data_IF_309281421434
#
_entry.id   IF_309281421434
#
_cell.length_a   1.000
_cell.length_b   1.000
_cell.length_c   1.000
_cell.angle_alpha   90.00
_cell.angle_beta   90.00
_cell.angle_gamma   90.00
#
_symmetry.space_group_name_H-M   'P 1'
#
loop_
_entity.id
_entity.type
_entity.pdbx_description
1 polymer ?
#
# COMPACT_ATOMS: atom_id res chain seq x y z
N UNK A 1 14.37 -19.76 -1.43
CA UNK A 1 14.08 -20.61 -0.27
C UNK A 1 14.68 -20.19 0.86
N UNK A 2 16.13 -20.05 0.70
CA UNK A 2 16.45 -19.68 1.84
C UNK A 2 15.97 -18.23 2.47
N UNK A 3 15.75 -17.11 1.79
CA UNK A 3 14.89 -15.91 2.36
C UNK A 3 13.72 -16.28 3.48
N UNK A 4 13.03 -17.93 2.89
CA UNK A 4 11.48 -17.97 3.42
C UNK A 4 12.33 -18.36 4.85
N UNK A 5 12.82 -19.59 4.77
CA UNK A 5 13.86 -20.49 6.02
C UNK A 5 13.77 -19.49 7.10
N UNK A 6 15.02 -18.66 6.31
CA UNK A 6 15.83 -17.93 7.70
C UNK A 6 15.11 -17.10 8.13
N UNK A 7 13.70 -16.38 7.74
CA UNK A 7 13.40 -15.86 8.34
C UNK A 7 12.65 -16.04 9.74
N UNK A 8 12.28 -17.73 10.11
CA UNK A 8 12.01 -17.93 10.73
C UNK A 8 10.34 -18.28 10.85
N UNK A 9 9.83 -17.19 9.99
CA UNK A 9 8.29 -17.01 10.13
C UNK A 9 7.60 -18.03 9.62
N UNK A 10 7.61 -19.25 8.98
CA UNK A 10 6.78 -20.49 8.39
C UNK A 10 7.76 -21.70 8.24
N UNK A 11 6.97 -22.87 8.21
CA UNK A 11 7.28 -23.91 8.27
C UNK A 11 8.33 -24.57 7.22
N UNK A 12 9.08 -25.29 7.04
CA UNK A 12 9.92 -25.77 5.63
C UNK A 12 9.14 -25.92 4.85
N UNK A 13 7.79 -26.97 5.49
CA UNK A 13 6.72 -27.22 4.37
C UNK A 13 6.22 -26.30 3.71
N UNK A 14 5.91 -25.34 4.39
CA UNK A 14 5.09 -24.29 3.94
C UNK A 14 6.19 -23.58 2.72
N UNK A 15 7.06 -23.17 3.13
CA UNK A 15 7.85 -22.23 2.32
C UNK A 15 8.14 -23.13 0.98
N UNK A 16 8.40 -24.39 1.13
CA UNK A 16 8.31 -24.93 0.09
C UNK A 16 7.45 -25.32 -0.73
N UNK A 17 6.10 -25.15 -0.68
CA UNK A 17 4.70 -25.10 -1.15
C UNK A 17 4.53 -23.62 -1.66
N UNK A 18 5.36 -23.05 -1.26
CA UNK A 18 5.23 -21.39 -1.82
C UNK A 18 5.92 -20.77 -3.13
N UNK A 19 6.76 -21.83 -3.08
CA UNK A 19 8.05 -21.68 -4.35
C UNK A 19 7.32 -21.33 -5.48
N UNK A 20 6.22 -22.20 -5.92
CA UNK A 20 5.74 -22.19 -7.17
C UNK A 20 5.17 -21.03 -7.24
N UNK A 21 4.39 -20.47 -6.16
CA UNK A 21 3.22 -18.84 -6.19
C UNK A 21 4.40 -18.04 -6.41
N UNK A 22 5.31 -18.05 -5.50
CA UNK A 22 6.37 -17.07 -5.57
C UNK A 22 6.78 -16.89 -7.10
N UNK A 23 7.36 -18.07 -7.79
CA UNK A 23 7.84 -17.70 -9.22
C UNK A 23 7.07 -17.39 -10.06
N UNK A 24 5.75 -17.94 -10.48
CA UNK A 24 4.65 -17.55 -10.94
C UNK A 24 4.25 -15.96 -10.73
N UNK A 25 4.14 -15.46 -9.73
CA UNK A 25 4.29 -13.99 -9.08
C UNK A 25 5.49 -13.30 -9.69
N UNK A 26 6.74 -13.60 -9.59
CA UNK A 26 7.50 -13.35 -10.27
C UNK A 26 7.62 -13.03 -11.81
N UNK A 27 7.10 -14.05 -12.21
CA UNK A 27 7.18 -13.92 -14.09
C UNK A 27 6.00 -12.96 -14.34
N UNK A 28 4.79 -12.92 -13.39
CA UNK A 28 3.32 -12.09 -13.80
C UNK A 28 3.90 -10.68 -13.55
N UNK A 29 4.68 -10.58 -12.31
CA UNK A 29 4.73 -8.70 -12.20
C UNK A 29 6.23 -8.57 -12.24
N UNK A 30 6.98 -9.13 -12.68
CA UNK A 30 8.56 -8.72 -13.08
C UNK A 30 9.09 -8.34 -11.53
N UNK A 31 8.45 -8.44 -10.41
CA UNK A 31 8.98 -8.68 -8.93
C UNK A 31 10.37 -9.63 -8.86
N UNK A 32 11.51 -9.59 -7.97
CA UNK A 32 11.83 -10.70 -7.39
C UNK A 32 11.84 -11.50 -6.91
N UNK A 33 11.77 -13.20 -6.66
CA UNK A 33 11.06 -14.05 -5.66
C UNK A 33 11.43 -13.42 -4.40
N UNK A 34 12.72 -12.73 -4.47
CA UNK A 34 13.09 -12.52 -2.70
C UNK A 34 11.53 -11.25 -2.27
N UNK A 35 12.07 -10.02 -3.28
CA UNK A 35 10.60 -9.13 -3.03
C UNK A 35 9.20 -9.58 -2.74
N UNK A 36 9.04 -10.83 -3.28
CA UNK A 36 7.55 -11.46 -2.86
C UNK A 36 7.95 -12.04 -1.74
N UNK A 37 8.67 -13.18 -1.62
CA UNK A 37 9.18 -13.38 0.20
C UNK A 37 9.14 -12.44 0.84
N UNK A 38 9.61 -11.04 1.11
CA UNK A 38 9.69 -10.24 2.02
C UNK A 38 7.98 -9.72 1.97
N UNK A 39 7.64 -9.49 1.11
CA UNK A 39 6.08 -9.30 1.23
C UNK A 39 5.46 -10.31 2.27
N UNK A 40 5.59 -11.81 1.90
CA UNK A 40 5.06 -12.82 2.71
C UNK A 40 5.35 -12.52 3.98
N UNK A 41 7.28 -12.72 4.28
CA UNK A 41 7.29 -12.92 5.73
C UNK A 41 6.72 -11.44 6.25
N UNK A 42 6.86 -10.49 5.75
CA UNK A 42 6.58 -9.03 6.98
C UNK A 42 4.94 -9.38 7.19
N UNK A 43 4.15 -9.55 6.49
CA UNK A 43 2.80 -9.92 6.25
C UNK A 43 2.45 -11.13 8.07
N UNK A 44 3.10 -11.93 7.69
CA UNK A 44 3.19 -12.88 8.86
C UNK A 44 3.57 -12.37 10.40
N UNK A 45 5.06 -11.89 9.94
CA UNK A 45 5.99 -10.77 11.59
C UNK A 45 4.64 -9.79 12.25
N UNK A 46 4.42 -8.94 11.02
CA UNK A 46 4.03 -7.59 11.44
C UNK A 46 2.36 -7.45 11.19
N UNK A 47 1.79 -8.39 10.18
CA UNK A 47 -0.10 -8.29 10.29
C UNK A 47 -0.55 -8.63 11.31
N UNK A 48 0.39 -10.62 11.42
CA UNK A 48 -0.46 -11.29 12.58
C UNK A 48 -0.91 -12.32 11.36
N UNK A 49 -0.98 -12.32 10.34
CA UNK A 49 -1.39 -13.52 9.61
C UNK A 49 -0.85 -15.02 9.12
N UNK A 50 -1.70 -15.70 9.55
CA UNK A 50 -1.40 -16.96 9.32
C UNK A 50 -0.86 -17.45 8.06
N UNK A 51 0.16 -18.58 8.15
CA UNK A 51 1.11 -19.32 7.17
C UNK A 51 -0.40 -19.56 5.78
N UNK A 52 -1.51 -20.11 6.33
CA UNK A 52 -2.38 -20.65 4.99
C UNK A 52 -3.22 -19.62 4.46
N UNK A 53 -2.67 -18.16 4.74
CA UNK A 53 -3.44 -17.12 4.55
C UNK A 53 -2.23 -16.45 3.45
N UNK A 54 -1.11 -17.10 3.86
CA UNK A 54 -0.16 -16.02 2.32
C UNK A 54 -0.22 -16.13 1.16
N UNK A 55 -0.78 -17.13 0.38
CA UNK A 55 -0.94 -17.38 -0.92
C UNK A 55 -2.30 -16.27 -1.07
N UNK A 56 -3.15 -15.74 -0.34
CA UNK A 56 -4.32 -14.70 -0.47
C UNK A 56 -3.27 -13.50 -0.12
N UNK A 57 -3.03 -13.16 0.68
CA UNK A 57 -1.42 -11.92 0.79
C UNK A 57 -1.40 -11.92 -0.61
N UNK A 58 -0.48 -12.85 -1.07
CA UNK A 58 0.23 -12.25 -2.54
C UNK A 58 -0.56 -11.93 -3.46
N UNK A 59 -1.82 -12.79 -3.69
CA UNK A 59 -2.67 -12.50 -4.15
C UNK A 59 -3.78 -11.28 -4.72
N UNK A 60 -3.92 -10.13 -3.33
CA UNK A 60 -4.37 -9.83 -3.06
C UNK A 60 -2.89 -8.33 -3.44
N UNK A 61 -1.37 -8.45 -2.95
CA UNK A 61 -0.86 -7.98 -3.48
C UNK A 61 -0.59 -7.40 -5.32
N UNK A 62 -0.81 -8.30 -5.96
CA UNK A 62 -0.52 -8.96 -7.17
C UNK A 62 -1.94 -8.13 -7.73
N UNK A 63 -3.29 -8.14 -7.14
CA UNK A 63 -4.09 -7.20 -7.74
C UNK A 63 -3.91 -6.08 -7.54
N UNK A 64 -4.00 -5.20 -5.83
CA UNK A 64 -2.87 -4.22 -5.81
C UNK A 64 -2.65 -3.47 -7.00
N UNK A 65 -1.39 -4.13 -6.92
CA UNK A 65 0.24 -3.65 -7.90
C UNK A 65 -0.80 -3.59 -9.31
N UNK A 66 -1.35 -4.05 -9.91
CA UNK A 66 -2.19 -4.15 -11.37
C UNK A 66 -3.47 -3.02 -11.53
N UNK A 67 -3.96 -2.66 -10.26
CA UNK A 67 -5.09 -2.22 -10.32
C UNK A 67 -4.74 -0.50 -10.22
N UNK A 68 -2.58 -0.21 -9.58
CA UNK A 68 -2.63 1.24 -10.08
C UNK A 68 -1.15 0.68 -10.66
N UNK A 69 -0.25 1.96 -9.73
CA UNK A 69 1.23 2.28 -9.82
C UNK A 69 2.18 1.67 -9.03
N UNK A 70 1.50 1.58 -8.02
CA UNK A 70 2.79 1.05 -6.73
C UNK A 70 2.91 -1.02 -7.23
N UNK A 71 3.97 -0.80 -7.41
CA UNK A 71 4.24 -2.22 -8.00
C UNK A 71 4.87 -3.04 -7.00
N UNK A 72 4.94 -4.61 -6.84
CA UNK A 72 4.99 -5.52 -6.05
C UNK A 72 6.40 -5.07 -5.69
N UNK A 73 7.55 -4.52 -6.69
CA UNK A 73 8.78 -4.37 -5.82
C UNK A 73 8.95 -3.09 -5.26
N UNK A 74 8.08 -2.07 -5.25
CA UNK A 74 7.78 -0.80 -3.95
C UNK A 74 7.22 -1.45 -3.02
N UNK A 75 6.16 -2.29 -3.52
CA UNK A 75 5.43 -2.86 -1.86
C UNK A 75 6.28 -4.06 -0.84
N UNK A 76 7.58 -4.53 -1.88
CA UNK A 76 8.92 -4.82 -0.98
C UNK A 76 9.62 -4.13 -0.16
N UNK A 77 9.36 -3.10 -1.03
CA UNK A 77 10.60 -2.10 -0.21
C UNK A 77 9.84 -1.23 1.19
N UNK A 78 8.47 -1.01 0.80
CA UNK A 78 7.25 0.21 1.92
C UNK A 78 6.75 -0.67 2.94
N UNK A 79 6.17 -1.60 2.20
CA UNK A 79 5.19 -2.59 3.04
C UNK A 79 5.62 -3.19 4.72
N UNK A 80 6.90 -3.64 4.53
CA UNK A 80 7.39 -3.73 6.16
C UNK A 80 7.31 -2.96 6.75
N UNK A 81 8.07 -1.35 6.65
CA UNK A 81 7.81 -0.16 7.51
C UNK A 81 6.40 -0.01 7.64
N UNK A 82 5.60 0.29 6.49
CA UNK A 82 3.97 0.44 6.75
C UNK A 82 3.35 -0.10 7.82
N UNK A 83 3.43 -2.04 7.59
CA UNK A 83 3.32 -2.95 8.46
C UNK A 83 3.35 -2.22 10.12
N UNK A 84 4.75 -2.23 10.11
CA UNK A 84 4.77 -2.01 11.09
C UNK A 84 4.63 -0.39 11.50
N UNK A 85 4.27 0.39 11.23
CA UNK A 85 3.74 1.59 12.00
C UNK A 85 2.00 1.44 11.83
N UNK A 86 1.84 1.07 10.77
CA UNK A 86 -0.04 0.58 10.71
C UNK A 86 -0.27 -0.38 11.67
N UNK A 87 0.33 -1.37 12.52
CA UNK A 87 0.18 -2.60 13.70
C UNK A 87 0.09 -1.23 14.61
N UNK A 88 1.24 -0.48 15.36
CA UNK A 88 1.18 0.33 16.24
C UNK A 88 -0.43 1.22 16.11
N UNK A 89 -0.71 1.46 14.98
CA UNK A 89 -1.98 2.37 14.70
C UNK A 89 -3.27 1.84 14.89
N UNK A 90 -2.95 -0.08 15.00
CA UNK A 90 -3.87 -0.97 15.27
C UNK A 90 -5.05 -1.49 13.88
N UNK A 91 -3.86 -1.42 12.66
CA UNK A 91 -4.10 -2.02 11.75
C UNK A 91 -3.20 -3.25 11.73
N UNK A 92 -4.01 -4.25 11.48
CA UNK A 92 -3.90 -5.93 11.48
C UNK A 92 -4.48 -6.59 10.60
N UNK A 93 -4.17 -8.15 10.31
CA UNK A 93 -4.42 -9.22 9.42
C UNK A 93 -4.65 -8.53 8.50
N UNK A 94 -5.53 -9.25 7.41
CA UNK A 94 -6.06 -9.04 5.94
C UNK A 94 -6.30 -7.93 5.58
N UNK A 95 -7.06 -7.52 6.49
CA UNK A 95 -8.28 -5.78 6.31
C UNK A 95 -6.75 -4.97 6.41
N UNK A 96 -6.72 -4.46 7.58
CA UNK A 96 -4.90 -4.00 8.00
C UNK A 96 -4.40 -3.89 6.82
N UNK A 97 -3.82 -5.12 6.19
CA UNK A 97 -2.99 -5.47 5.35
C UNK A 97 -3.16 -5.12 3.59
N UNK A 98 -5.00 -5.08 3.42
CA UNK A 98 -5.71 -4.81 2.22
C UNK A 98 -5.72 -2.65 2.39
N UNK A 99 -5.71 -2.43 3.51
CA UNK A 99 -5.79 -0.86 3.64
C UNK A 99 -4.41 -0.04 3.54
N UNK A 100 -3.06 -1.00 3.82
CA UNK A 100 -2.05 -0.30 3.29
C UNK A 100 -1.81 -0.49 1.51
N UNK A 101 -2.21 -1.41 0.76
CA UNK A 101 -2.28 -2.05 -0.23
C UNK A 101 -2.89 -0.57 -0.90
N UNK A 102 -4.26 -0.18 -0.62
CA UNK A 102 -5.37 0.68 -1.06
C UNK A 102 -4.47 2.20 -1.09
N UNK A 103 -3.94 2.28 0.32
CA UNK A 103 -3.50 3.56 0.42
C UNK A 103 -1.97 4.00 -0.53
N UNK A 104 -1.20 2.95 -0.56
CA UNK A 104 -0.34 2.84 -1.28
C UNK A 104 -0.52 3.67 -3.02
N UNK A 105 -1.77 2.93 -3.38
CA UNK A 105 -2.08 3.34 -4.60
C UNK A 105 -2.94 4.44 -4.84
N UNK A 106 -3.60 5.16 -4.24
CA UNK A 106 -4.06 6.70 -3.38
C UNK A 106 -3.07 7.35 -3.55
N UNK A 107 -1.98 7.46 -2.23
CA UNK A 107 -0.75 8.37 -2.19
C UNK A 107 -0.01 8.35 -3.28
N UNK A 108 0.26 7.33 -4.60
CA UNK A 108 1.43 6.82 -5.56
C UNK A 108 0.67 8.32 -6.55
N UNK A 109 -0.61 8.85 -6.64
CA UNK A 109 -1.16 9.36 -7.96
C UNK A 109 -0.48 10.70 -7.74
N UNK A 110 -0.28 11.55 -6.72
CA UNK A 110 0.32 12.60 -6.24
C UNK A 110 1.32 12.60 -5.92
N UNK A 111 2.33 11.58 -5.10
CA UNK A 111 3.62 11.38 -5.79
C UNK A 111 4.58 11.78 -6.48
N UNK A 112 5.52 11.91 -6.32
CA UNK A 112 6.53 12.00 -7.74
C UNK A 112 7.08 10.60 -8.17
N UNK A 113 7.21 9.76 -7.27
CA UNK A 113 7.57 8.19 -7.19
C UNK A 113 6.93 7.43 -6.52
N UNK A 114 6.94 6.40 -6.46
CA UNK A 114 6.54 4.88 -5.51
C UNK A 114 7.26 5.37 -4.40
N UNK A 115 8.91 5.61 -4.03
CA UNK A 115 9.58 5.67 -3.08
C UNK A 115 8.75 6.83 -1.99
N UNK A 116 8.53 8.13 -3.01
CA UNK A 116 7.82 9.17 -2.23
C UNK A 116 6.81 9.00 -1.45
N UNK A 117 5.97 8.20 -2.12
CA UNK A 117 4.57 7.69 -1.76
C UNK A 117 4.79 6.56 -0.62
N UNK A 118 5.39 5.75 -0.88
CA UNK A 118 6.24 4.65 0.80
C UNK A 118 6.04 5.13 1.64
N UNK A 119 7.05 6.41 1.53
CA UNK A 119 7.92 7.19 2.34
C UNK A 119 6.59 8.34 3.69
N UNK A 120 6.01 9.03 1.97
CA UNK A 120 4.92 9.61 2.87
C UNK A 120 3.67 8.89 3.15
N UNK A 121 3.40 7.84 3.27
CA UNK A 121 2.47 6.69 4.15
C UNK A 121 2.92 6.27 5.18
N UNK A 122 4.78 6.07 5.50
CA UNK A 122 5.07 5.76 6.65
C UNK A 122 4.87 6.54 7.57
N UNK A 123 5.26 8.15 7.31
CA UNK A 123 5.29 9.29 8.31
C UNK A 123 3.26 9.55 8.01
N UNK A 124 2.48 9.50 7.64
CA UNK A 124 0.99 9.32 7.92
C UNK A 124 0.68 8.20 9.27
N UNK A 125 1.45 6.84 8.93
CA UNK A 125 0.82 6.10 9.78
C UNK A 125 1.45 6.78 10.90
N UNK A 126 2.92 6.74 11.27
CA UNK A 126 3.24 7.13 12.37
C UNK A 126 2.89 8.44 12.73
N UNK A 127 1.83 9.14 12.25
CA UNK A 127 1.56 10.52 12.45
C UNK A 127 0.13 10.22 13.81
N UNK A 128 -0.34 8.44 12.77
CA UNK A 128 -1.57 8.82 13.88
C UNK A 128 -1.73 8.26 15.47
N UNK A 129 -0.81 7.62 15.65
CA UNK A 129 -0.01 7.25 17.12
C UNK A 129 0.50 8.02 17.93
N UNK A 130 1.43 9.30 17.04
CA UNK A 130 1.51 10.35 17.35
C UNK A 130 1.40 11.30 19.11
N UNK A 131 2.16 10.99 19.89
CA UNK A 131 1.51 11.76 21.12
C UNK A 131 1.51 13.32 20.91
N UNK A 132 2.33 13.35 20.31
CA UNK A 132 2.52 15.23 19.30
C UNK A 132 1.27 15.00 19.24
N UNK A 133 0.74 14.54 17.95
CA UNK A 133 -0.92 14.76 16.90
C UNK A 133 -1.65 14.65 18.02
N UNK A 134 -2.10 13.68 19.30
CA UNK A 134 -2.84 13.70 20.27
C UNK A 134 -3.06 15.25 21.04
N UNK A 135 -1.47 15.73 21.36
CA UNK A 135 -1.86 16.83 21.86
C UNK A 135 -1.99 18.30 20.83
N UNK A 136 -1.53 18.44 19.90
CA UNK A 136 -1.90 19.36 18.72
C UNK A 136 -3.47 19.05 18.90
N UNK A 137 -4.35 18.40 18.75
CA UNK A 137 -5.71 18.15 18.70
C UNK A 137 -6.74 18.72 19.97
N UNK A 138 -5.55 18.20 20.80
CA UNK A 138 -6.30 18.97 22.45
C UNK A 138 -6.13 20.47 22.45
N UNK A 139 -5.28 20.95 21.49
CA UNK A 139 -4.98 22.94 21.56
C UNK A 139 -5.46 23.03 20.69
N UNK A 140 -5.96 22.53 19.88
CA UNK A 140 -6.61 22.91 18.19
C UNK A 140 -8.52 23.34 19.01
N UNK A 141 -8.44 24.59 18.53
CA UNK A 141 -9.81 25.21 18.78
C UNK A 141 -10.45 25.31 17.09
N UNK A 142 -11.32 24.16 16.44
CA UNK A 142 -12.06 25.07 15.44
C UNK A 142 -13.33 25.14 15.85
N UNK A 143 -13.83 26.05 14.40
CA UNK A 143 -15.48 26.08 14.50
C UNK A 143 -16.21 25.12 13.95
N UNK A 144 -16.97 24.58 14.79
CA UNK A 144 -17.79 23.77 14.44
C UNK A 144 -18.89 24.38 12.97
N UNK A 145 -18.87 23.70 11.90
CA UNK A 145 -19.98 24.22 11.19
C UNK A 145 -20.99 24.64 10.66
N UNK A 146 -21.74 23.20 11.87
CA UNK A 146 -22.84 22.88 12.24
C UNK A 146 -23.66 23.79 13.35
N UNK A 147 -22.70 24.38 14.37
CA UNK A 147 -23.25 24.95 15.33
C UNK A 147 -22.74 26.69 15.08
N UNK A 148 -21.63 26.38 14.41
CA UNK A 148 -20.80 27.91 14.76
C UNK A 148 -20.07 28.30 16.03
N UNK A 149 -20.07 27.47 17.03
CA UNK A 149 -19.18 27.61 18.21
C UNK A 149 -17.60 27.19 18.18
N UNK A 150 -16.49 27.24 19.04
CA UNK A 150 -15.35 27.07 19.17
C UNK A 150 -15.31 25.54 19.61
N UNK A 151 -15.18 24.44 19.65
CA UNK A 151 -14.97 23.45 20.04
C UNK A 151 -13.27 22.39 19.79
N UNK A 152 -12.75 21.77 21.18
CA UNK A 152 -11.90 21.06 20.84
C UNK A 152 -12.25 19.82 20.74
N UNK A 153 -11.42 19.00 20.00
CA UNK A 153 -11.28 17.64 19.23
C UNK A 153 -10.56 16.63 20.81
N UNK A 154 -11.34 15.75 20.86
CA UNK A 154 -10.57 14.87 21.71
C UNK A 154 -10.45 13.24 20.80
N UNK A 155 -9.09 13.35 20.61
CA UNK A 155 -8.84 12.70 19.42
C UNK A 155 -9.31 11.30 19.25
N UNK A 156 -8.95 10.53 20.93
CA UNK A 156 -9.07 9.55 21.42
C UNK A 156 -10.46 8.91 21.14
N UNK A 157 -11.36 9.78 21.93
CA UNK A 157 -12.97 9.89 21.45
C UNK A 157 -13.63 9.52 20.06
N UNK A 158 -12.95 10.34 19.44
CA UNK A 158 -12.96 10.73 18.11
C UNK A 158 -12.73 9.38 17.50
N UNK A 159 -11.52 8.62 17.61
CA UNK A 159 -10.91 7.61 17.32
C UNK A 159 -11.86 6.87 17.56
N UNK A 160 -12.35 6.72 18.32
CA UNK A 160 -13.31 5.37 18.83
C UNK A 160 -14.78 5.32 18.91
N UNK A 161 -15.25 7.03 17.84
CA UNK A 161 -16.70 7.10 17.30
C UNK A 161 -16.52 6.74 15.94
N UNK A 162 -15.13 6.50 15.43
CA UNK A 162 -15.47 6.08 13.87
C UNK A 162 -14.89 4.83 13.69
N UNK A 163 -14.20 4.38 14.69
CA UNK A 163 -13.76 3.05 14.59
C UNK A 163 -15.28 1.92 14.97
N UNK A 164 -15.96 2.66 15.84
CA UNK A 164 -17.21 2.31 16.52
C UNK A 164 -18.32 2.01 14.86
N UNK A 165 -18.03 2.77 13.79
CA UNK A 165 -18.65 2.97 12.41
C UNK A 165 -17.91 1.71 11.68
N UNK A 166 -17.10 0.97 11.81
CA UNK A 166 -16.52 0.11 11.50
C UNK A 166 -14.88 0.70 10.34
N UNK A 167 -14.67 1.92 10.63
CA UNK A 167 -13.65 2.08 10.31
C UNK A 167 -12.50 1.65 10.85
N UNK A 168 -11.64 1.67 9.80
CA UNK A 168 -9.90 0.93 10.83
C UNK A 168 -9.16 2.98 11.08
N UNK A 169 -8.55 2.36 11.43
CA UNK A 169 -7.79 3.68 12.44
C UNK A 169 -7.09 5.00 11.19
N UNK A 170 -6.70 4.10 9.71
CA UNK A 170 -6.40 4.94 8.64
C UNK A 170 -7.40 5.94 8.54
N UNK A 171 -8.43 5.38 8.24
CA UNK A 171 -9.80 6.27 7.79
C UNK A 171 -10.78 6.79 9.16
N UNK A 172 -10.22 6.17 10.11
CA UNK A 172 -10.82 7.45 11.34
C UNK A 172 -10.44 8.55 11.68
N UNK A 173 -8.64 8.60 11.43
CA UNK A 173 -7.87 9.91 11.19
C UNK A 173 -8.38 10.56 10.31
N UNK A 174 -8.41 10.34 8.79
CA UNK A 174 -8.84 11.16 8.17
C UNK A 174 -10.50 11.39 8.03
N UNK A 175 -11.23 10.69 9.11
CA UNK A 175 -12.41 11.20 8.71
C UNK A 175 -12.70 12.37 9.93
N UNK A 176 -11.34 12.72 10.95
CA UNK A 176 -11.40 13.18 12.26
C UNK A 176 -10.61 14.59 11.08
N UNK A 177 -10.18 14.67 10.46
CA UNK A 177 -9.59 15.71 9.47
C UNK A 177 -10.71 16.35 8.84
N UNK A 178 -11.47 15.71 8.05
CA UNK A 178 -12.75 16.01 7.63
C UNK A 178 -13.44 17.34 8.58
N UNK A 179 -13.74 16.53 9.77
CA UNK A 179 -14.11 17.62 10.72
C UNK A 179 -13.65 18.59 11.04
N UNK A 180 -12.26 18.25 10.69
CA UNK A 180 -11.67 20.15 11.47
C UNK A 180 -12.05 20.77 10.15
N UNK A 181 -11.87 20.38 8.85
CA UNK A 181 -11.29 21.55 7.96
C UNK A 181 -12.48 20.70 6.42
N UNK A 182 -13.38 20.34 6.80
CA UNK A 182 -14.51 19.99 5.51
C UNK A 182 -15.70 21.21 5.45
N UNK A 183 -15.79 22.08 6.50
CA UNK A 183 -16.61 23.04 6.66
C UNK A 183 -16.09 24.50 5.39
N UNK A 184 -14.63 24.28 5.32
CA UNK A 184 -13.91 25.77 4.29
C UNK A 184 -14.63 25.06 2.91
N UNK A 185 -14.77 26.57 2.39
CA UNK A 185 -15.30 26.70 1.10
C UNK A 185 -14.42 26.59 0.04
N UNK A 186 -13.25 27.04 0.05
CA UNK A 186 -12.06 26.90 -0.77
C UNK A 186 -11.12 25.24 -0.41
N UNK A 187 -11.19 24.85 0.37
CA UNK A 187 -10.67 23.48 0.93
C UNK A 187 -11.89 22.83 -0.36
N UNK A 188 -12.96 22.00 -0.13
CA UNK A 188 -14.22 21.90 -0.48
C UNK A 188 -14.09 22.23 -2.22
N UNK A 189 -13.75 22.95 -2.91
CA UNK A 189 -13.97 24.05 -3.89
C UNK A 189 -12.32 23.13 -4.79
N UNK A 190 -11.29 23.17 -4.05
CA UNK A 190 -9.99 22.58 -4.78
C UNK A 190 -10.19 21.23 -4.82
N UNK A 191 -10.62 20.41 -3.78
CA UNK A 191 -11.36 18.98 -3.58
C UNK A 191 -11.93 18.78 -4.98
N UNK A 192 -13.24 19.64 -5.12
CA UNK A 192 -13.87 18.91 -6.36
C UNK A 192 -13.07 19.45 -7.86
N UNK A 193 -12.29 20.24 -8.03
CA UNK A 193 -11.49 20.64 -9.15
C UNK A 193 -10.93 19.15 -8.86
N UNK A 194 -9.87 18.84 -8.20
CA UNK A 194 -9.28 17.58 -8.64
C UNK A 194 -9.74 16.24 -8.17
N UNK A 195 -11.14 15.86 -8.16
CA UNK A 195 -11.93 14.93 -8.87
C UNK A 195 -11.16 14.46 -10.61
N UNK A 196 -11.47 15.70 -11.19
CA UNK A 196 -11.51 15.56 -12.53
C UNK A 196 -10.22 16.05 -13.32
N UNK A 197 -9.17 16.87 -12.56
CA UNK A 197 -8.01 16.98 -12.95
C UNK A 197 -6.96 16.24 -13.58
N UNK A 198 -6.56 16.18 -14.42
CA UNK A 198 -5.01 15.09 -14.50
C UNK A 198 -3.99 15.83 -15.47
N UNK A 199 -2.89 15.61 -15.13
CA UNK A 199 -1.76 16.01 -15.65
C UNK A 199 -1.14 16.98 -14.76
N UNK A 200 -0.87 18.09 -15.51
CA UNK A 200 -0.24 19.53 -14.89
C UNK A 200 -1.08 20.52 -14.03
N UNK A 201 -2.29 19.98 -14.76
CA UNK A 201 -3.65 20.70 -13.97
C UNK A 201 -3.67 20.29 -11.84
N UNK A 202 -4.13 18.79 -12.27
CA UNK A 202 -3.69 17.82 -11.18
C UNK A 202 -2.71 18.20 -10.71
N UNK A 203 -1.12 18.61 -10.40
CA UNK A 203 -0.55 18.28 -9.88
C UNK A 203 -0.44 20.09 -9.70
N UNK A 204 -0.70 20.81 -10.13
CA UNK A 204 -1.16 22.50 -10.08
C UNK A 204 -2.13 22.45 -8.91
N UNK A 205 -3.60 21.80 -9.45
CA UNK A 205 -4.35 21.94 -8.03
C UNK A 205 -4.21 21.38 -6.86
N UNK A 206 -3.29 20.07 -6.79
CA UNK A 206 -3.04 19.38 -5.60
C UNK A 206 -1.89 20.26 -4.60
N UNK A 207 -0.69 21.21 -5.25
CA UNK A 207 0.27 21.68 -4.92
C UNK A 207 -0.87 22.77 -4.45
N UNK A 208 -2.10 23.71 -4.64
CA UNK A 208 -2.50 24.52 -3.83
C UNK A 208 -3.48 24.21 -3.01
N UNK A 209 -3.90 22.72 -3.39
CA UNK A 209 -5.06 22.21 -1.68
C UNK A 209 -3.66 21.90 -0.56
N UNK A 210 -2.36 21.94 -0.89
CA UNK A 210 -1.21 21.57 0.09
C UNK A 210 -1.01 22.74 0.84
N UNK A 211 -0.82 24.02 0.20
CA UNK A 211 -0.18 25.43 0.58
C UNK A 211 -1.79 25.78 1.28
N UNK A 212 -2.84 25.71 1.26
CA UNK A 212 -4.12 25.96 1.87
C UNK A 212 -4.24 25.06 2.70
N UNK A 213 -3.82 23.84 3.13
CA UNK A 213 -4.02 23.04 4.06
C UNK A 213 -2.85 23.21 5.11
N UNK A 214 -1.69 23.41 4.85
CA UNK A 214 -0.49 24.03 6.13
C UNK A 214 -0.51 25.04 6.09
N UNK A 215 -1.31 25.79 5.90
CA UNK A 215 -1.99 27.11 6.63
C UNK A 215 -3.34 27.05 7.50
N UNK A 216 -3.93 25.59 7.44
CA UNK A 216 -4.80 25.53 8.30
C UNK A 216 -4.92 24.75 9.48
N UNK A 217 -5.78 24.38 10.42
CA UNK A 217 -5.59 23.64 11.92
C UNK A 217 -5.30 21.90 11.41
N UNK A 218 -5.08 21.27 9.59
CA UNK A 218 -4.32 20.46 9.44
C UNK A 218 -2.70 20.53 9.44
N UNK A 219 -2.76 21.50 9.12
CA UNK A 219 -1.09 22.03 8.91
C UNK A 219 -0.62 22.27 10.37
N UNK A 220 -1.40 22.62 11.40
CA UNK A 220 -1.07 22.43 12.97
C UNK A 220 -1.05 20.84 13.09
N UNK A 221 -2.00 20.32 13.19
CA UNK A 221 -2.24 18.79 13.67
C UNK A 221 -0.86 18.00 12.47
N UNK A 222 -0.64 17.94 11.58
CA UNK A 222 0.02 17.50 10.47
C UNK A 222 1.11 18.47 9.89
N UNK A 223 2.49 18.80 10.71
CA UNK A 223 3.30 19.76 10.20
C UNK A 223 4.47 18.83 9.22
N UNK A 224 4.46 17.88 8.96
CA UNK A 224 4.95 17.19 8.65
C UNK A 224 4.32 16.62 6.94
N UNK A 225 5.05 17.38 5.60
CA UNK A 225 4.72 17.71 4.65
C UNK A 225 4.58 16.17 4.04
N UNK A 226 5.28 15.22 4.36
CA UNK A 226 5.24 13.96 3.23
C UNK A 226 4.19 13.17 4.05
N UNK A 227 3.38 13.69 5.36
CA UNK A 227 2.66 12.90 5.84
C UNK A 227 1.22 13.67 5.29
N UNK A 228 1.27 15.20 5.15
CA UNK A 228 0.00 15.38 4.56
C UNK A 228 0.17 15.79 3.19
N UNK A 229 1.20 15.22 2.04
CA UNK A 229 0.91 14.33 0.85
C UNK A 229 0.36 13.62 0.92
N UNK A 230 0.54 12.26 1.69
CA UNK A 230 -0.38 11.23 1.92
C UNK A 230 -1.72 11.17 2.14
N UNK A 231 -2.01 12.17 3.00
CA UNK A 231 -3.76 12.48 3.64
C UNK A 231 -3.89 12.82 2.83
N UNK A 232 -4.07 13.97 2.04
CA UNK A 232 -4.18 14.45 0.64
C UNK A 232 -4.45 13.53 -0.49
N UNK A 233 -3.26 12.86 -0.89
CA UNK A 233 -2.81 11.53 -1.91
C UNK A 233 -4.34 10.71 -1.60
N UNK A 234 -4.52 9.65 -0.47
CA UNK A 234 -5.65 9.08 -0.27
C UNK A 234 -6.60 10.12 0.07
N UNK A 235 -6.79 11.32 0.47
CA UNK A 235 -8.57 11.48 0.31
C UNK A 235 -8.65 12.57 -1.11
N UNK A 236 -8.34 12.76 -1.83
CA UNK A 236 -8.40 12.81 -3.35
C UNK A 236 -8.79 11.64 -4.13
N UNK A 237 -8.20 10.37 -4.03
CA UNK A 237 -8.32 9.17 -4.93
C UNK A 237 -8.91 8.31 -4.48
N UNK A 238 -10.18 8.74 -3.95
CA UNK A 238 -11.09 7.65 -3.35
C UNK A 238 -12.22 7.36 -4.01
N UNK A 239 -12.06 6.90 -5.62
CA UNK A 239 -12.43 6.18 -6.75
C UNK A 239 -11.20 5.37 -6.97
N UNK A 240 -9.96 5.94 -6.98
CA UNK A 240 -9.06 4.71 -7.28
C UNK A 240 -9.32 3.78 -6.12
N UNK A 241 -8.94 4.47 -4.57
CA UNK A 241 -9.07 3.54 -3.55
C UNK A 241 -10.17 2.01 -3.78
N UNK A 242 -11.36 2.66 -3.68
CA UNK A 242 -12.79 1.92 -4.23
C UNK A 242 -12.24 0.91 -5.07
N UNK A 243 -11.83 1.20 -6.12
CA UNK A 243 -11.45 0.34 -7.27
C UNK A 243 -10.48 -0.57 -6.75
N UNK A 244 -9.79 -0.36 -6.43
CA UNK A 244 -8.03 -1.13 -5.92
C UNK A 244 -9.34 -2.29 -4.66
N UNK A 245 -9.57 -1.46 -3.70
CA UNK A 245 -10.75 -2.43 -2.98
C UNK A 245 -11.22 -3.38 -3.89
N UNK A 246 -12.36 -3.48 -4.68
CA UNK A 246 -12.72 -4.22 -5.15
C UNK A 246 -12.01 -4.99 -6.32
N UNK A 247 -10.89 -4.97 -6.98
CA UNK A 247 -9.97 -6.08 -6.97
C UNK A 247 -8.89 -6.41 -6.51
N UNK A 248 -8.93 -5.98 -5.32
CA UNK A 248 -8.23 -6.91 -4.20
C UNK A 248 -9.15 -8.00 -3.49
N UNK A 249 -10.37 -7.90 -3.10
CA UNK A 249 -11.69 -8.52 -2.53
C UNK A 249 -11.35 -9.61 -3.83
N UNK A 250 -11.46 -9.34 -5.15
CA UNK A 250 -11.33 -10.46 -6.12
C UNK A 250 -10.41 -10.95 -6.64
N UNK A 251 -9.48 -10.77 -5.62
CA UNK A 251 -7.91 -11.63 -5.93
C UNK A 251 -7.79 -12.96 -6.07
N UNK A 252 -8.77 -13.62 -6.03
CA UNK A 252 -8.61 -15.18 -5.70
C UNK A 252 -8.13 -15.42 -7.41
N UNK A 253 -6.79 -16.38 -6.69
CA UNK A 253 -6.15 -16.49 -7.96
C UNK A 253 -5.66 -15.68 -9.41
N UNK A 254 -5.58 -14.34 -8.38
CA UNK A 254 -4.50 -13.03 -9.25
C UNK A 254 -3.13 -13.60 -9.95
N UNK A 255 -2.43 -14.13 -9.16
CA UNK A 255 -0.94 -14.56 -9.44
C UNK A 255 -1.37 -16.00 -10.73
N UNK A 256 -2.18 -16.41 -10.44
CA UNK A 256 -2.30 -17.94 -11.46
C UNK A 256 -2.87 -17.28 -12.84
N UNK A 257 -4.01 -16.33 -13.01
CA UNK A 257 -4.50 -15.64 -13.84
C UNK A 257 -2.96 -14.59 -14.90
N UNK A 258 -2.64 -14.16 -13.97
CA UNK A 258 -1.62 -12.81 -14.41
C UNK A 258 -0.47 -13.83 -15.29
N UNK A 259 -0.04 -14.95 -14.25
CA UNK A 259 1.05 -16.04 -15.12
C UNK A 259 0.55 -16.34 -15.97
N UNK A 260 -0.81 -17.15 -16.38
CA UNK A 260 -1.43 -17.35 -17.76
C UNK A 260 -1.33 -16.41 -19.06
N UNK A 261 -1.50 -15.15 -18.40
CA UNK A 261 -1.34 -14.44 -19.24
C UNK A 261 -0.23 -13.84 -20.18
N UNK A 262 0.70 -13.84 -19.28
CA UNK A 262 2.11 -13.56 -19.66
C UNK A 262 2.77 -14.83 -20.20
N UNK A 263 2.14 -15.95 -19.62
CA UNK A 263 2.86 -17.14 -20.69
C UNK A 263 2.66 -17.41 -21.85
N UNK A 264 0.97 -16.98 -21.99
CA UNK A 264 0.67 -16.95 -23.67
C UNK A 264 1.17 -15.48 -24.68
N UNK A 265 1.61 -15.10 -24.01
CA UNK A 265 2.73 -13.85 -24.66
C UNK A 265 3.58 -14.23 -25.81
N UNK A 266 3.87 -14.14 -26.80
CA UNK A 266 4.78 -14.71 -27.52
C UNK A 266 6.31 -14.03 -27.22
N UNK A 267 6.46 -13.34 -26.31
CA UNK A 267 7.68 -12.72 -26.19
C UNK A 267 7.83 -13.95 -24.78
N UNK A 268 6.83 -14.43 -23.65
CA UNK A 268 7.51 -15.24 -23.12
C UNK A 268 7.71 -16.88 -24.04
N UNK A 269 6.79 -17.34 -24.90
CA UNK A 269 6.85 -18.89 -25.52
C UNK A 269 8.36 -18.47 -26.30
N UNK A 270 8.70 -17.37 -26.47
CA UNK A 270 10.41 -17.63 -27.94
C UNK A 270 11.39 -17.69 -26.11
N UNK A 271 11.32 -16.62 -25.29
CA UNK A 271 12.57 -17.15 -23.77
C UNK A 271 11.88 -18.25 -23.85
N UNK A 272 11.06 -19.13 -23.50
CA UNK A 272 11.10 -20.53 -23.00
C UNK A 272 11.81 -21.70 -24.18
N UNK A 273 10.96 -21.34 -25.11
CA UNK A 273 12.13 -22.28 -26.08
C UNK A 273 13.80 -22.06 -25.84
N UNK A 274 14.12 -20.64 -25.90
CA UNK A 274 15.49 -19.88 -25.85
C UNK A 274 16.29 -20.72 -24.41
N UNK A 275 15.29 -21.12 -23.28
CA UNK A 275 15.48 -21.19 -21.88
C UNK A 275 16.04 -23.40 -21.84
N UNK A 276 14.87 -24.20 -22.88
CA UNK A 276 14.66 -25.12 -23.10
C UNK A 276 16.15 -25.60 -24.30
N UNK A 277 16.42 -24.76 -24.83
CA UNK A 277 17.57 -24.86 -26.03
C UNK A 277 18.92 -25.05 -25.14
N UNK A 278 19.17 -23.87 -24.08
CA UNK A 278 20.36 -23.65 -23.30
C UNK A 278 20.65 -25.02 -22.34
N UNK A 279 19.10 -25.33 -21.65
CA UNK A 279 19.20 -26.38 -20.50
C UNK A 279 19.78 -27.92 -21.71
N UNK A 280 19.14 -27.89 -23.20
CA UNK A 280 19.34 -29.44 -23.34
C UNK A 280 21.26 -28.96 -23.69
N UNK A 281 21.97 -27.50 -24.42
CA UNK A 281 23.03 -27.71 -24.83
C UNK A 281 24.12 -27.87 -23.31
N UNK A 282 23.36 -27.20 -21.94
CA UNK A 282 24.06 -27.74 -20.89
C UNK A 282 24.09 -29.09 -20.46
N UNK A 283 22.91 -30.00 -20.82
CA UNK A 283 23.27 -31.26 -20.51
C UNK A 283 23.73 -32.07 -21.22
N UNK A 284 23.85 -31.39 -22.77
CA UNK A 284 24.93 -32.28 -23.28
C UNK A 284 26.38 -32.44 -23.57
N UNK A 285 26.49 -30.81 -22.68
CA UNK A 285 27.98 -30.38 -22.18
C UNK A 285 28.24 -31.25 -21.47
N UNK A 286 27.36 -31.70 -19.71
CA UNK A 286 27.31 -32.16 -18.70
C UNK A 286 27.69 -33.48 -19.38
N UNK A 287 27.34 -34.18 -20.30
CA UNK A 287 27.32 -35.58 -20.62
C UNK A 287 28.83 -35.63 -21.11
N UNK A 288 29.51 -34.56 -22.01
CA UNK A 288 30.88 -34.58 -22.73
C UNK A 288 31.69 -34.25 -21.69
N UNK A 289 31.30 -33.68 -20.51
CA UNK A 289 32.16 -33.59 -19.46
C UNK A 289 32.40 -34.78 -18.83
N UNK A 290 31.46 -35.25 -18.01
CA UNK A 290 31.34 -36.86 -17.79
C UNK A 290 32.12 -37.76 -18.62
N UNK A 291 32.17 -37.72 -19.94
CA UNK A 291 33.23 -38.65 -21.11
C UNK A 291 34.77 -37.96 -20.76
N UNK A 292 34.88 -36.84 -20.67
CA UNK A 292 36.19 -36.16 -20.50
C UNK A 292 36.91 -36.32 -19.15
N UNK A 293 36.31 -36.04 -18.08
CA UNK A 293 36.68 -36.31 -16.75
C UNK A 293 36.22 -35.34 -15.43
#
# INVERSE_FOLDING_TARGET
>A
LDTLLASGAMSADTAMNLLPTLQKAAVATGATPDDIAKIAISSMQQMGIGEQDIGKVLDMAVAAGQAGQFELADMAAWLPQQMAAGKQAGLNGLEGFKRLLIANQQARVTAGSSDEAGNNLVNLLGKITAKETNDRFKNLKYKDPKTGKEKGINFAKSMEHYKGKGQDSLQAFMSIMDDVVGGDKQYQELQNKLKTAKGAEQAKLFKELTDLVEGTAIGEIISDRQALMALLGIKNNVQLGQKVDTEVENSQDAIEKSHAVVRDTNAHKVEALKNSNEFAEMKNFEQVNNVLG
#
